data_IF_103312654909
#
_entry.id   IF_103312654909
#
_cell.length_a   1.000
_cell.length_b   1.000
_cell.length_c   1.000
_cell.angle_alpha   90.00
_cell.angle_beta   90.00
_cell.angle_gamma   90.00
#
_symmetry.space_group_name_H-M   'P 1'
#
loop_
_entity.id
_entity.type
_entity.pdbx_description
1 polymer ?
#
# COMPACT_ATOMS: atom_id res chain seq x y z
N UNK A 1 -47.42 30.53 -9.68
CA UNK A 1 -46.92 29.16 -8.46
C UNK A 1 -46.22 27.81 -9.62
N UNK A 2 -46.35 27.57 -10.77
CA UNK A 2 -45.82 26.35 -11.61
C UNK A 2 -44.71 26.52 -11.90
N UNK A 3 -44.03 27.68 -11.92
CA UNK A 3 -42.54 28.16 -11.87
C UNK A 3 -41.66 27.78 -11.12
N UNK A 4 -42.02 28.20 -10.24
CA UNK A 4 -41.32 27.15 -8.86
C UNK A 4 -40.90 26.09 -8.33
N UNK A 5 -42.14 25.37 -9.07
CA UNK A 5 -42.88 24.04 -8.50
C UNK A 5 -41.32 23.20 -9.84
N UNK A 6 -41.66 22.98 -11.28
CA UNK A 6 -40.69 23.29 -12.17
C UNK A 6 -39.42 23.40 -11.92
N UNK A 7 -39.01 24.67 -11.54
CA UNK A 7 -37.18 24.76 -10.56
C UNK A 7 -36.74 23.92 -9.44
N UNK A 8 -37.88 23.80 -8.86
CA UNK A 8 -37.42 22.56 -7.24
C UNK A 8 -37.61 21.05 -8.16
N UNK A 9 -38.20 20.96 -8.73
CA UNK A 9 -38.11 19.35 -9.84
C UNK A 9 -36.93 18.93 -10.25
N UNK A 10 -37.04 20.28 -11.34
CA UNK A 10 -35.39 20.50 -12.30
C UNK A 10 -34.07 20.20 -10.97
N UNK A 11 -34.17 21.03 -10.22
CA UNK A 11 -33.04 20.75 -8.70
C UNK A 11 -33.16 19.07 -8.60
N UNK A 12 -34.02 18.62 -8.04
CA UNK A 12 -33.91 17.33 -7.86
C UNK A 12 -33.82 16.09 -8.54
N UNK A 13 -34.48 16.54 -10.14
CA UNK A 13 -34.03 15.67 -10.82
C UNK A 13 -32.73 15.95 -11.06
N UNK A 14 -31.92 16.77 -11.01
CA UNK A 14 -30.32 16.72 -11.43
C UNK A 14 -29.51 16.37 -10.45
N UNK A 15 -29.64 16.47 -8.94
CA UNK A 15 -29.56 15.96 -7.58
C UNK A 15 -29.07 14.28 -7.98
N UNK A 16 -30.80 13.81 -8.10
CA UNK A 16 -30.77 12.22 -8.28
C UNK A 16 -30.26 11.66 -9.34
N UNK A 17 -29.95 12.36 -10.63
CA UNK A 17 -29.02 12.08 -12.01
C UNK A 17 -27.30 11.83 -11.21
N UNK A 18 -27.19 12.90 -10.59
CA UNK A 18 -25.61 13.30 -10.37
C UNK A 18 -25.58 12.06 -9.22
N UNK A 19 -26.38 11.64 -8.69
CA UNK A 19 -26.21 11.08 -7.28
C UNK A 19 -26.18 9.35 -7.77
N UNK A 20 -26.93 9.21 -8.75
CA UNK A 20 -27.06 7.87 -9.69
C UNK A 20 -25.71 7.80 -10.63
N UNK A 21 -24.93 8.66 -11.00
CA UNK A 21 -23.62 9.00 -12.11
C UNK A 21 -22.64 8.52 -10.81
N UNK A 22 -22.74 8.78 -10.21
CA UNK A 22 -21.71 9.26 -8.90
C UNK A 22 -21.40 7.76 -8.05
N UNK A 23 -23.10 7.07 -8.22
CA UNK A 23 -23.05 5.95 -7.36
C UNK A 23 -22.59 4.91 -8.48
N UNK A 24 -22.82 4.96 -9.94
CA UNK A 24 -22.19 4.47 -10.96
C UNK A 24 -20.79 4.18 -11.47
N UNK A 25 -20.24 5.44 -10.95
CA UNK A 25 -18.85 5.40 -11.17
C UNK A 25 -18.21 4.99 -10.09
N UNK A 26 -18.39 4.94 -9.15
CA UNK A 26 -18.04 4.09 -7.95
C UNK A 26 -18.48 2.51 -7.80
N UNK A 27 -19.64 1.92 -8.35
CA UNK A 27 -19.24 1.02 -8.59
C UNK A 27 -18.96 0.30 -9.68
N UNK A 28 -18.46 0.84 -10.36
CA UNK A 28 -17.49 0.48 -11.89
C UNK A 28 -15.91 0.35 -11.76
N UNK A 29 -15.63 1.13 -10.63
CA UNK A 29 -13.97 1.15 -10.06
C UNK A 29 -13.53 0.03 -9.22
N UNK A 30 -13.94 -1.09 -8.96
CA UNK A 30 -13.72 -1.85 -8.29
C UNK A 30 -12.41 -2.86 -9.17
N UNK A 31 -12.92 -3.23 -10.35
CA UNK A 31 -12.22 -3.61 -11.52
C UNK A 31 -10.70 -3.39 -11.64
N UNK A 32 -10.50 -1.97 -11.88
CA UNK A 32 -9.18 -0.99 -12.05
C UNK A 32 -8.42 -1.64 -11.04
N UNK A 33 -8.89 -1.14 -9.62
CA UNK A 33 -8.34 -1.24 -8.22
C UNK A 33 -7.54 -2.71 -8.20
N UNK A 34 -8.27 -3.47 -8.04
CA UNK A 34 -7.73 -4.92 -7.95
C UNK A 34 -6.63 -5.36 -8.75
N UNK A 35 -6.79 -5.21 -10.19
CA UNK A 35 -5.76 -5.36 -11.04
C UNK A 35 -4.61 -5.02 -10.70
N UNK A 36 -4.57 -3.31 -9.97
CA UNK A 36 -3.39 -2.24 -9.78
C UNK A 36 -2.85 -2.89 -8.29
N UNK A 37 -3.94 -3.21 -7.46
CA UNK A 37 -2.97 -3.75 -6.49
C UNK A 37 -2.59 -4.80 -6.55
N UNK A 38 -2.45 -6.07 -7.05
CA UNK A 38 -2.19 -7.00 -7.90
C UNK A 38 -0.85 -7.07 -8.38
N UNK A 39 -0.69 -5.89 -9.45
CA UNK A 39 0.64 -5.65 -9.96
C UNK A 39 1.47 -4.94 -8.68
N UNK A 40 1.06 -4.17 -7.63
CA UNK A 40 1.87 -3.63 -6.59
C UNK A 40 2.30 -4.71 -6.21
N UNK A 41 1.48 -5.90 -5.85
CA UNK A 41 2.15 -6.59 -4.62
C UNK A 41 2.78 -7.55 -5.68
N UNK A 42 3.10 -7.53 -6.97
CA UNK A 42 4.31 -8.83 -7.37
C UNK A 42 5.26 -7.92 -7.44
N UNK A 43 5.06 -6.23 -7.79
CA UNK A 43 6.64 -5.61 -8.02
C UNK A 43 6.89 -5.91 -6.08
N UNK A 44 6.38 -5.18 -5.11
CA UNK A 44 6.82 -5.46 -3.98
C UNK A 44 7.46 -6.48 -3.82
N UNK A 45 6.65 -7.93 -4.18
CA UNK A 45 7.65 -9.05 -3.65
C UNK A 45 8.96 -9.27 -4.33
N UNK A 46 8.71 -8.58 -5.93
CA UNK A 46 10.16 -8.75 -6.88
C UNK A 46 11.43 -7.67 -5.85
N UNK A 47 10.60 -6.22 -5.52
CA UNK A 47 11.76 -5.12 -4.73
C UNK A 47 12.14 -5.68 -3.74
N UNK A 48 11.23 -6.32 -2.75
CA UNK A 48 11.98 -7.59 -1.57
C UNK A 48 12.35 -8.57 -1.75
N UNK A 49 12.57 -9.51 -2.52
CA UNK A 49 13.23 -10.20 -3.28
C UNK A 49 15.01 -9.76 -3.54
N UNK A 50 14.75 -8.23 -3.96
CA UNK A 50 16.20 -8.23 -4.35
C UNK A 50 16.87 -7.12 -3.25
N UNK A 51 16.45 -6.74 -2.36
CA UNK A 51 16.83 -6.15 -0.86
C UNK A 51 17.06 -7.34 -0.03
N UNK A 52 16.72 -8.06 0.47
CA UNK A 52 16.75 -9.27 1.44
C UNK A 52 17.88 -10.04 0.36
N UNK A 53 18.26 -10.29 -0.70
CA UNK A 53 19.40 -11.02 -1.50
C UNK A 53 20.44 -10.14 -0.72
N UNK A 54 20.47 -8.42 -1.00
CA UNK A 54 21.41 -7.94 -1.28
C UNK A 54 21.89 -7.12 0.35
N UNK A 55 20.88 -7.53 1.33
CA UNK A 55 21.03 -7.92 2.57
C UNK A 55 22.26 -8.73 3.31
N UNK A 56 22.65 -9.99 2.07
CA UNK A 56 23.10 -11.23 2.44
C UNK A 56 24.59 -10.99 1.98
N UNK A 57 24.87 -9.69 1.07
CA UNK A 57 25.84 -9.59 0.70
C UNK A 57 26.74 -8.15 1.43
N UNK A 58 27.89 -8.50 0.53
CA UNK A 58 29.27 -7.56 0.78
C UNK A 58 29.16 -6.19 -0.09
N UNK A 59 28.28 -5.04 0.16
CA UNK A 59 27.96 -3.80 -1.04
C UNK A 59 28.86 -2.66 -0.21
N UNK A 60 30.42 -2.57 -1.88
CA UNK A 60 31.40 -1.39 -0.87
C UNK A 60 31.07 -0.44 -1.95
N UNK A 61 30.46 -0.33 -2.98
CA UNK A 61 30.11 0.55 -3.72
C UNK A 61 29.04 1.36 -3.37
N UNK A 62 29.17 2.34 -3.38
CA UNK A 62 28.20 3.60 -2.86
C UNK A 62 27.49 3.87 -4.06
N UNK A 63 27.40 3.79 -4.94
CA UNK A 63 26.18 3.90 -6.28
C UNK A 63 25.23 2.86 -6.19
N UNK A 64 25.91 1.45 -5.82
CA UNK A 64 24.79 0.59 -5.94
C UNK A 64 24.44 0.95 -4.56
N UNK A 65 24.84 0.81 -3.21
CA UNK A 65 24.00 1.38 -1.92
C UNK A 65 23.49 2.34 -2.31
N UNK A 66 22.95 3.32 -3.11
CA UNK A 66 22.06 4.27 -3.65
C UNK A 66 20.97 4.04 -4.01
N UNK A 67 21.28 2.83 -5.08
CA UNK A 67 20.34 1.85 -6.01
C UNK A 67 19.44 1.11 -4.60
N UNK A 68 19.94 0.46 -3.73
CA UNK A 68 19.85 -0.29 -2.86
C UNK A 68 18.59 0.90 -2.08
N UNK A 69 18.76 1.61 -1.44
CA UNK A 69 18.44 3.02 -0.58
C UNK A 69 17.05 3.21 -1.54
N UNK A 70 17.53 3.76 -2.98
CA UNK A 70 15.80 3.55 -3.63
C UNK A 70 14.87 2.84 -3.76
N UNK A 71 15.44 1.47 -4.10
CA UNK A 71 14.74 0.50 -3.80
C UNK A 71 13.72 0.38 -2.84
N UNK A 72 14.52 0.06 -0.95
CA UNK A 72 14.05 0.04 -0.09
C UNK A 72 12.99 1.04 -0.05
N UNK A 73 13.56 2.64 -0.26
CA UNK A 73 12.16 3.75 0.42
C UNK A 73 10.92 3.63 -0.55
N UNK A 74 11.19 3.20 -1.92
CA UNK A 74 10.00 2.85 -2.86
C UNK A 74 9.08 1.82 -2.19
N UNK A 75 10.01 0.62 -1.91
CA UNK A 75 9.00 -1.11 -1.46
C UNK A 75 8.70 -0.38 -0.14
N UNK A 76 9.28 0.20 0.78
CA UNK A 76 8.15 0.71 2.14
C UNK A 76 7.06 1.39 1.74
N UNK A 77 7.21 2.43 0.83
CA UNK A 77 6.21 3.64 0.58
C UNK A 77 4.98 2.65 0.08
N UNK A 78 5.42 1.88 -0.71
CA UNK A 78 4.15 0.27 -1.49
C UNK A 78 3.79 -0.28 -0.48
N UNK A 79 4.52 -0.51 -0.05
CA UNK A 79 3.94 -1.43 1.74
C UNK A 79 2.73 -0.58 2.44
N UNK A 80 3.78 0.60 2.83
CA UNK A 80 2.09 2.09 3.65
C UNK A 80 1.39 2.01 2.80
N UNK A 81 0.99 2.11 0.69
CA UNK A 81 0.12 2.80 0.41
C UNK A 81 -0.89 0.99 0.35
N UNK A 82 -0.52 -0.15 0.20
CA UNK A 82 -0.75 -1.25 0.26
C UNK A 82 -1.80 -1.32 1.41
N UNK A 83 -1.15 -1.08 2.77
CA UNK A 83 -1.82 -1.03 4.15
C UNK A 83 -2.70 -0.15 4.71
N UNK A 84 -2.86 1.11 4.06
CA UNK A 84 -3.89 2.15 3.45
C UNK A 84 -4.89 1.39 2.84
N UNK A 85 -4.71 1.18 1.64
CA UNK A 85 -5.79 0.51 0.94
C UNK A 85 -6.77 -0.41 1.80
N UNK A 86 -6.47 -1.91 2.25
CA UNK A 86 -6.88 -2.68 2.78
C UNK A 86 -7.00 -1.91 3.97
N UNK A 87 -6.85 -1.11 4.89
CA UNK A 87 -7.92 -0.95 5.92
C UNK A 87 -9.42 -0.19 5.47
N UNK A 88 -8.86 0.55 4.32
CA UNK A 88 -10.32 1.26 3.99
C UNK A 88 -11.20 -0.33 3.33
N UNK A 89 -10.95 -0.92 2.93
CA UNK A 89 -11.77 -1.77 2.48
C UNK A 89 -12.19 -2.71 3.34
N UNK A 90 -11.63 -2.62 4.69
CA UNK A 90 -12.26 -3.08 5.75
C UNK A 90 -13.52 -2.55 6.52
N UNK A 91 -13.18 -1.25 6.49
CA UNK A 91 -14.38 -0.48 7.48
C UNK A 91 -15.61 -0.49 6.51
N UNK A 92 -15.22 -0.30 5.05
CA UNK A 92 -16.58 -0.77 4.35
C UNK A 92 -17.16 -1.83 4.36
N UNK A 93 -16.68 -2.92 4.93
CA UNK A 93 -17.78 -4.29 5.54
C UNK A 93 -18.05 -4.16 6.33
N UNK A 94 -17.37 -3.53 7.63
CA UNK A 94 -18.07 -3.08 8.83
C UNK A 94 -19.45 -2.22 8.67
N UNK A 95 -18.98 -1.46 7.92
CA UNK A 95 -20.31 -0.29 7.94
C UNK A 95 -21.70 -0.89 7.02
N UNK A 96 -21.63 -2.09 6.48
CA UNK A 96 -22.65 -2.63 5.85
C UNK A 96 -23.16 -3.69 6.38
N UNK A 97 -22.86 -4.21 7.17
CA UNK A 97 -22.99 -6.09 8.15
C UNK A 97 -23.05 -5.80 9.14
N UNK A 98 -23.72 -4.57 10.00
CA UNK A 98 -24.56 -4.91 11.35
C UNK A 98 -25.91 -3.91 11.00
N UNK A 99 -26.92 -5.10 10.67
CA UNK A 99 -28.26 -4.90 10.49
C UNK A 99 -28.99 -5.97 11.15
N UNK A 100 -28.73 -7.02 12.45
CA UNK A 100 -29.75 -7.84 12.76
C UNK A 100 -29.62 -7.49 14.67
N UNK A 101 -30.78 -6.67 14.71
CA UNK A 101 -30.97 -6.32 16.56
C UNK A 101 -31.52 -5.28 16.44
N UNK A 102 -33.35 -5.44 17.28
CA UNK A 102 -34.22 -4.62 17.16
C UNK A 102 -33.65 -3.34 18.40
N UNK A 103 -34.45 -2.07 17.91
CA UNK A 103 -34.94 -1.36 18.58
C UNK A 103 -34.64 0.13 19.18
N UNK A 104 -35.11 1.49 18.63
CA UNK A 104 -35.57 2.57 19.14
C UNK A 104 -34.30 3.16 17.96
N UNK A 105 -35.10 4.40 17.24
CA UNK A 105 -34.71 4.99 16.00
C UNK A 105 -33.89 6.48 16.78
N UNK A 106 -32.79 7.29 16.37
CA UNK A 106 -33.08 8.58 15.91
C UNK A 106 -32.65 8.75 14.37
N UNK A 107 -33.33 10.10 14.01
CA UNK A 107 -33.42 10.21 12.80
C UNK A 107 -32.10 10.22 11.75
N UNK A 108 -32.22 9.29 10.94
CA UNK A 108 -30.57 9.15 9.93
C UNK A 108 -30.25 10.29 9.05
N UNK A 109 -31.07 10.62 8.64
CA UNK A 109 -30.85 11.51 7.10
C UNK A 109 -29.64 12.64 6.86
N UNK A 110 -29.36 13.09 8.10
CA UNK A 110 -28.48 14.15 7.78
C UNK A 110 -26.85 13.85 8.38
N UNK A 111 -26.63 12.96 9.10
CA UNK A 111 -25.36 12.73 9.62
C UNK A 111 -24.58 11.88 8.77
N UNK A 112 -25.07 10.58 8.02
CA UNK A 112 -25.06 9.90 6.95
C UNK A 112 -24.01 10.70 5.80
N UNK A 113 -25.36 11.81 5.68
CA UNK A 113 -24.20 12.98 4.14
C UNK A 113 -22.70 12.78 4.72
N UNK A 114 -22.56 13.42 5.66
CA UNK A 114 -20.76 14.38 6.08
C UNK A 114 -20.43 13.15 6.33
N UNK A 115 -19.89 12.17 6.84
CA UNK A 115 -19.57 10.64 6.65
C UNK A 115 -19.22 10.44 5.76
N UNK A 116 -20.20 10.28 4.76
CA UNK A 116 -19.83 9.95 3.77
C UNK A 116 -19.27 10.47 2.90
N UNK A 117 -19.63 11.61 2.61
CA UNK A 117 -18.62 12.67 1.82
C UNK A 117 -16.77 12.91 2.13
N UNK A 118 -16.72 12.62 3.63
CA UNK A 118 -15.87 12.60 4.03
C UNK A 118 -15.13 11.26 3.28
N UNK A 119 -15.15 10.16 3.55
CA UNK A 119 -15.11 8.63 3.71
C UNK A 119 -14.57 8.63 1.86
N UNK A 120 -16.01 9.15 0.87
CA UNK A 120 -15.45 9.55 -0.36
C UNK A 120 -13.95 10.43 -0.81
N UNK A 121 -14.09 11.62 -0.26
CA UNK A 121 -12.53 12.25 -0.38
C UNK A 121 -11.41 11.26 0.22
N UNK A 122 -11.32 10.81 1.69
CA UNK A 122 -10.16 10.13 1.99
C UNK A 122 -10.30 8.59 0.21
N UNK A 123 -10.68 8.08 0.02
CA UNK A 123 -11.01 7.39 -0.96
C UNK A 123 -9.97 7.70 -2.02
N UNK A 124 -10.97 8.95 -2.40
CA UNK A 124 -9.79 9.50 -3.68
C UNK A 124 -8.57 9.93 -3.64
N UNK A 125 -8.01 10.36 -2.69
CA UNK A 125 -7.07 10.95 -2.08
C UNK A 125 -6.04 9.37 -1.79
N UNK A 126 -6.73 8.33 -1.70
CA UNK A 126 -5.89 7.12 -1.22
C UNK A 126 -5.51 6.27 -2.50
N UNK A 127 -6.41 6.58 -3.54
CA UNK A 127 -6.00 5.65 -4.31
C UNK A 127 -4.96 6.56 -5.80
N UNK A 128 -5.20 8.35 -5.17
CA UNK A 128 -4.07 8.65 -6.11
C UNK A 128 -2.73 8.51 -5.65
N UNK A 129 -2.68 8.34 -4.11
CA UNK A 129 -1.52 7.78 -3.73
C UNK A 129 -1.03 6.40 -4.53
N UNK A 130 -1.86 5.98 -3.57
CA UNK A 130 -1.64 4.41 -4.67
C UNK A 130 -1.18 4.57 -5.93
N UNK A 131 -1.65 5.04 -6.96
CA UNK A 131 -1.44 5.27 -8.47
C UNK A 131 0.21 6.03 -8.11
N UNK A 132 0.63 6.94 -7.51
CA UNK A 132 1.35 7.10 -7.82
C UNK A 132 2.55 6.89 -6.88
N UNK A 133 2.80 5.86 -5.52
CA UNK A 133 2.98 4.65 -5.43
C UNK A 133 3.76 3.86 -6.14
N UNK A 134 2.43 3.16 -7.43
CA UNK A 134 3.16 1.99 -7.91
C UNK A 134 3.79 2.86 -9.05
N UNK A 135 3.09 3.39 -9.96
CA UNK A 135 4.03 4.10 -10.86
C UNK A 135 5.83 4.35 -10.52
N UNK A 136 5.80 5.10 -9.06
CA UNK A 136 7.41 5.42 -8.87
C UNK A 136 8.06 3.87 -8.34
N UNK A 137 7.40 2.55 -7.92
CA UNK A 137 8.02 1.59 -7.67
C UNK A 137 8.41 0.94 -8.40
N UNK A 138 7.58 0.95 -9.72
CA UNK A 138 7.63 0.28 -11.00
C UNK A 138 8.96 1.02 -12.01
N UNK A 139 9.00 2.43 -12.10
CA UNK A 139 10.29 3.31 -12.41
C UNK A 139 11.52 2.59 -12.07
N UNK A 140 11.66 2.36 -10.38
CA UNK A 140 12.71 1.90 -9.86
C UNK A 140 13.02 0.30 -9.90
N UNK A 141 11.90 -0.38 -10.34
CA UNK A 141 11.90 -1.99 -10.20
C UNK A 141 12.79 -2.01 -11.94
N UNK A 142 12.33 -0.90 -12.72
CA UNK A 142 12.59 -0.98 -13.86
C UNK A 142 14.13 -0.97 -14.58
N UNK A 143 14.45 0.21 -13.02
CA UNK A 143 16.08 0.41 -13.21
C UNK A 143 16.97 -0.05 -12.65
N UNK A 144 16.63 -1.11 -11.81
CA UNK A 144 17.55 -2.17 -11.23
C UNK A 144 17.83 -3.01 -11.71
N UNK A 145 17.86 -3.69 -13.19
CA UNK A 145 18.38 -4.77 -13.78
C UNK A 145 19.82 -4.46 -13.94
N UNK A 146 20.74 -3.39 -13.59
CA UNK A 146 21.84 -3.34 -13.87
C UNK A 146 22.24 -3.95 -12.03
N UNK A 147 21.86 -3.39 -11.38
CA UNK A 147 22.17 -3.74 -9.99
C UNK A 147 22.06 -4.73 -9.12
N UNK A 148 20.81 -5.93 -10.13
CA UNK A 148 20.41 -7.11 -9.64
C UNK A 148 22.07 -7.82 -10.23
N UNK A 149 22.27 -7.12 -11.68
CA UNK A 149 23.57 -8.02 -12.94
C UNK A 149 25.22 -7.58 -11.43
N UNK A 150 25.33 -6.64 -10.97
CA UNK A 150 26.18 -6.05 -10.47
C UNK A 150 26.54 -6.90 -9.13
N UNK A 151 25.19 -7.29 -8.29
CA UNK A 151 24.99 -7.94 -7.16
C UNK A 151 25.12 -9.19 -6.96
N UNK A 152 25.12 -9.69 -7.96
CA UNK A 152 25.35 -11.42 -8.29
C UNK A 152 26.70 -11.51 -8.12
N UNK A 153 28.03 -10.66 -8.56
CA UNK A 153 29.46 -10.46 -8.14
C UNK A 153 29.59 -10.27 -6.70
N UNK A 154 28.64 -9.66 -5.64
CA UNK A 154 28.69 -9.46 -4.29
C UNK A 154 29.43 -10.76 -3.77
N UNK A 155 30.56 -10.56 -2.77
CA UNK A 155 30.79 -11.79 -2.03
C UNK A 155 29.58 -11.72 -0.90
N UNK A 156 29.13 -13.10 -0.70
CA UNK A 156 27.83 -13.24 0.08
C UNK A 156 28.81 -13.57 1.64
N UNK A 157 28.05 -12.04 2.53
CA UNK A 157 28.39 -12.58 4.12
C UNK A 157 28.09 -13.85 4.80
N UNK A 158 28.60 -14.64 4.65
CA UNK A 158 28.78 -16.42 5.43
C UNK A 158 28.43 -15.68 6.72
N UNK A 159 27.05 -16.22 7.00
CA UNK A 159 26.40 -15.85 8.63
C UNK A 159 27.18 -17.21 9.03
N UNK A 160 28.55 -17.21 9.63
CA UNK A 160 29.52 -17.97 10.50
C UNK A 160 28.52 -18.77 11.59
N UNK A 161 28.02 -19.91 11.22
CA UNK A 161 27.49 -20.82 12.41
C UNK A 161 28.37 -20.05 13.50
N UNK A 162 28.64 -19.49 14.38
CA UNK A 162 29.04 -19.44 15.44
C UNK A 162 30.96 -19.29 15.00
N UNK A 163 31.01 -17.66 14.89
CA UNK A 163 32.40 -17.63 15.83
C UNK A 163 32.56 -17.96 17.16
N UNK A 164 32.54 -19.28 17.78
CA UNK A 164 32.11 -19.85 18.50
C UNK A 164 33.85 -19.42 19.19
N UNK A 165 34.80 -19.19 18.88
CA UNK A 165 35.60 -18.62 19.54
C UNK A 165 36.07 -16.91 19.14
N UNK A 166 36.50 -16.36 20.30
CA UNK A 166 36.87 -14.84 20.25
C UNK A 166 37.88 -14.97 20.61
N UNK A 167 38.99 -14.76 19.63
CA UNK A 167 40.64 -14.54 19.77
C UNK A 167 41.15 -13.41 20.20
N UNK A 168 41.98 -13.70 21.84
CA UNK A 168 42.53 -11.89 22.32
C UNK A 168 43.88 -12.52 22.77
N UNK A 169 45.14 -11.84 22.66
CA UNK A 169 46.25 -12.40 23.14
C UNK A 169 46.88 -13.89 23.12
N UNK A 170 46.73 -14.43 22.21
CA UNK A 170 46.64 -16.31 21.94
C UNK A 170 45.63 -16.68 23.03
N UNK A 171 44.41 -16.61 23.43
CA UNK A 171 44.02 -17.31 23.97
C UNK A 171 42.00 -17.11 23.29
N UNK A 172 41.85 -18.63 23.20
CA UNK A 172 40.62 -18.67 22.33
C UNK A 172 39.05 -18.70 23.26
N UNK A 173 39.07 -17.80 23.46
CA UNK A 173 37.17 -18.07 24.27
C UNK A 173 36.19 -19.05 23.32
N UNK A 174 35.64 -19.86 23.83
CA UNK A 174 34.76 -20.81 23.73
C UNK A 174 32.97 -20.21 23.89
N UNK A 175 32.34 -19.60 23.01
CA UNK A 175 30.55 -19.53 23.82
C UNK A 175 29.94 -20.51 23.56
N UNK A 176 30.30 -21.24 24.58
CA UNK A 176 29.21 -22.69 24.99
C UNK A 176 27.92 -22.00 25.48
N UNK A 177 27.37 -21.50 24.82
CA UNK A 177 25.91 -21.31 25.11
C UNK A 177 25.18 -20.78 24.28
N UNK A 178 24.55 -21.55 22.85
CA UNK A 178 23.21 -21.54 22.72
C UNK A 178 22.48 -22.53 22.44
N UNK A 179 21.12 -23.37 23.24
CA UNK A 179 20.67 -24.21 23.00
C UNK A 179 19.22 -24.02 22.11
#
# INVERSE_FOLDING_TARGET
MELAISAVTGELVSRFVSYLADRYHSSRRPQSGEKQLKKLQQLLLRAHTVVEEADGRYITNSGMLAQLTMLADAMYRGYWALGASNYISLEETTTMGEEEGEDLKPSPLKRLRTVNSIARKNRAMHLVELQGTLESLEDVVAGMMEFVVLLGGCDRMLRRPYEAYLFSDKIMFGRHTEK
#
